data_IF_585645060270
#
_entry.id   IF_585645060270
#
_cell.length_a   1.000
_cell.length_b   1.000
_cell.length_c   1.000
_cell.angle_alpha   90.00
_cell.angle_beta   90.00
_cell.angle_gamma   90.00
#
_symmetry.space_group_name_H-M   'P 1'
#
loop_
_entity.id
_entity.type
_entity.pdbx_description
1 polymer ?
#
# COMPACT_ATOMS: atom_id res chain seq x y z
N UNK A 1 -15.98 6.77 -8.01
CA UNK A 1 -14.95 8.01 -7.02
C UNK A 1 -14.61 6.53 -6.21
N UNK A 2 -15.02 5.55 -5.65
CA UNK A 2 -15.30 4.69 -4.33
C UNK A 2 -13.66 3.79 -4.62
N UNK A 3 -13.87 3.46 -5.81
CA UNK A 3 -12.24 2.73 -5.53
C UNK A 3 -11.07 3.77 -5.86
N UNK A 4 -11.02 4.87 -6.55
CA UNK A 4 -9.97 5.87 -6.25
C UNK A 4 -10.01 6.19 -5.20
N UNK A 5 -10.96 6.43 -4.12
CA UNK A 5 -11.06 7.20 -2.48
C UNK A 5 -9.98 5.93 -1.81
N UNK A 6 -10.36 4.52 -2.33
CA UNK A 6 -10.10 3.37 -1.67
C UNK A 6 -8.44 3.12 -1.78
N UNK A 7 -7.90 3.34 -3.37
CA UNK A 7 -6.68 3.25 -3.64
C UNK A 7 -5.56 4.63 -3.29
N UNK A 8 -6.27 5.70 -2.88
CA UNK A 8 -5.57 7.01 -2.77
C UNK A 8 -5.35 6.04 -0.70
N UNK A 9 -6.19 5.92 -0.08
CA UNK A 9 -6.11 5.76 1.19
C UNK A 9 -5.07 4.39 1.12
N UNK A 10 -5.02 3.47 0.78
CA UNK A 10 -3.93 2.40 0.58
C UNK A 10 -2.62 2.45 0.37
N UNK A 11 -2.49 3.83 -0.45
CA UNK A 11 -1.44 4.36 -0.56
C UNK A 11 -0.60 4.83 0.03
N UNK A 12 -1.72 5.89 0.96
CA UNK A 12 -1.35 6.26 2.24
C UNK A 12 -0.90 5.68 3.37
N UNK A 13 -1.94 4.31 3.70
CA UNK A 13 -1.46 3.36 4.20
C UNK A 13 -0.03 2.19 4.21
N UNK A 14 0.51 2.19 2.81
CA UNK A 14 1.60 2.02 2.58
C UNK A 14 2.37 2.49 2.95
N UNK A 15 2.78 3.62 2.33
CA UNK A 15 3.70 4.44 3.23
C UNK A 15 3.77 4.83 4.29
N UNK A 16 2.64 4.81 5.47
CA UNK A 16 2.88 4.63 6.52
C UNK A 16 2.95 3.22 7.26
N UNK A 17 2.98 2.07 6.42
CA UNK A 17 3.64 1.01 7.17
C UNK A 17 5.30 0.69 6.83
N UNK A 18 5.68 1.68 5.75
CA UNK A 18 6.97 1.43 5.56
C UNK A 18 7.45 2.62 6.07
N UNK A 19 7.21 3.69 6.87
CA UNK A 19 7.62 4.38 8.05
C UNK A 19 7.74 3.66 9.45
N UNK A 20 6.56 2.97 9.71
CA UNK A 20 6.51 2.01 11.01
C UNK A 20 7.92 0.58 10.88
N UNK A 21 7.69 0.21 9.16
CA UNK A 21 9.02 -0.83 9.28
C UNK A 21 10.37 0.08 9.78
N UNK A 22 10.96 1.71 8.97
CA UNK A 22 11.96 2.04 9.30
C UNK A 22 12.03 2.13 10.78
N UNK A 23 11.30 2.68 11.48
CA UNK A 23 10.79 3.09 12.73
C UNK A 23 11.20 1.44 13.68
N UNK A 24 10.60 0.52 13.81
CA UNK A 24 11.11 -0.71 14.20
C UNK A 24 11.92 -1.86 13.61
N UNK A 25 12.95 -1.40 13.05
CA UNK A 25 13.64 -2.32 12.28
C UNK A 25 15.13 -2.26 12.91
N UNK A 26 14.88 -0.94 14.04
CA UNK A 26 16.49 -0.60 15.05
C UNK A 26 16.46 -1.19 16.01
N UNK A 27 15.74 -2.02 16.16
CA UNK A 27 15.84 -2.41 18.00
C UNK A 27 16.64 -3.86 17.69
N UNK A 28 16.63 -4.19 18.71
CA UNK A 28 17.79 -5.43 19.44
C UNK A 28 17.12 -6.98 18.52
N UNK A 29 17.75 -7.24 17.75
CA UNK A 29 17.34 -8.48 16.69
C UNK A 29 17.09 -9.77 17.74
N UNK A 30 15.67 -10.16 17.47
CA UNK A 30 14.67 -11.05 18.02
C UNK A 30 13.71 -11.94 17.11
N UNK A 31 13.54 -13.00 16.95
CA UNK A 31 12.93 -13.99 15.68
C UNK A 31 11.53 -13.09 15.90
N UNK A 32 10.72 -12.80 16.88
CA UNK A 32 9.75 -11.99 16.86
C UNK A 32 9.77 -10.37 16.12
N UNK A 33 10.82 -9.53 16.13
CA UNK A 33 11.08 -8.65 15.35
C UNK A 33 11.32 -8.83 14.15
N UNK A 34 12.29 -9.87 13.59
CA UNK A 34 12.42 -10.09 12.46
C UNK A 34 11.11 -10.29 11.49
N UNK A 35 10.49 -11.58 11.84
CA UNK A 35 8.92 -11.40 11.46
C UNK A 35 8.05 -10.49 11.33
N UNK A 36 8.00 -9.53 12.24
CA UNK A 36 6.69 -8.72 11.98
C UNK A 36 7.79 -7.45 11.33
N UNK A 37 9.26 -7.25 11.33
CA UNK A 37 9.70 -6.42 10.40
C UNK A 37 9.53 -6.92 8.62
N UNK A 38 9.74 -8.26 8.30
CA UNK A 38 9.33 -8.69 7.41
C UNK A 38 7.62 -8.48 6.86
N UNK A 39 6.90 -8.94 7.27
CA UNK A 39 5.04 -8.97 7.63
C UNK A 39 4.73 -7.21 7.50
N UNK A 40 5.80 -6.24 8.21
CA UNK A 40 5.38 -5.10 7.91
C UNK A 40 5.51 -4.58 6.02
N UNK A 41 7.12 -4.76 6.40
CA UNK A 41 7.44 -4.29 4.69
C UNK A 41 6.81 -5.21 3.82
N UNK A 42 6.18 -6.47 3.81
CA UNK A 42 5.42 -6.75 2.64
C UNK A 42 3.99 -6.36 2.43
N UNK A 43 3.48 -6.19 4.08
CA UNK A 43 2.23 -5.48 3.77
C UNK A 43 2.04 -3.81 3.22
N UNK A 44 3.37 -2.95 3.45
CA UNK A 44 3.97 -1.92 2.71
C UNK A 44 3.97 -2.15 1.07
N UNK A 45 4.60 -2.73 0.52
CA UNK A 45 5.09 -2.70 -0.82
C UNK A 45 3.37 -3.32 -1.64
N UNK A 46 2.31 -4.32 -0.68
CA UNK A 46 1.40 -5.37 -1.15
C UNK A 46 0.38 -4.23 -1.21
N UNK A 47 0.06 -2.90 -0.19
CA UNK A 47 -0.50 -1.67 0.12
C UNK A 47 -0.44 -1.32 -1.24
N UNK A 48 0.92 -0.78 -1.70
CA UNK A 48 1.36 0.21 -2.60
C UNK A 48 0.70 -0.35 -4.06
N UNK A 49 1.09 -1.64 -4.53
CA UNK A 49 0.24 -2.59 -5.67
C UNK A 49 -0.80 -2.39 -6.01
N UNK A 50 -1.55 -2.75 -5.07
CA UNK A 50 -3.09 -2.96 -4.73
C UNK A 50 -3.68 -1.39 -4.88
N UNK A 51 -2.91 -0.05 -4.28
CA UNK A 51 -3.76 0.91 -4.61
C UNK A 51 -3.27 1.63 -6.37
N UNK A 52 -1.98 1.38 -6.76
CA UNK A 52 -1.42 1.47 -7.94
C UNK A 52 -2.81 0.59 -9.25
N UNK A 53 -3.35 -0.76 -8.79
CA UNK A 53 -4.23 -1.49 -9.64
C UNK A 53 -5.70 -1.05 -9.52
N UNK A 54 -5.84 -0.15 -7.97
CA UNK A 54 -7.22 0.10 -8.35
C UNK A 54 -7.31 1.91 -8.73
N UNK A 55 -5.90 2.54 -9.22
CA UNK A 55 -5.97 3.72 -9.15
C UNK A 55 -6.52 3.65 -11.04
N UNK A 56 -5.05 2.67 -11.38
CA UNK A 56 -5.12 2.56 -13.10
C UNK A 56 -6.92 1.50 -13.64
N UNK A 57 -7.33 0.75 -12.82
CA UNK A 57 -8.23 0.35 -13.17
C UNK A 57 -9.80 1.29 -13.41
N UNK A 58 -9.48 2.19 -12.18
CA UNK A 58 -10.42 3.89 -11.99
C UNK A 58 -10.45 4.33 -13.17
N UNK A 59 -9.34 4.48 -13.78
CA UNK A 59 -8.68 5.47 -15.09
C UNK A 59 -9.49 4.83 -16.19
N UNK A 60 -9.20 3.82 -16.58
CA UNK A 60 -9.50 2.78 -17.84
C UNK A 60 -11.02 2.85 -17.74
N UNK A 61 -11.50 2.55 -16.73
CA UNK A 61 -13.29 2.19 -16.49
C UNK A 61 -13.94 3.91 -16.91
N UNK A 62 -13.34 4.91 -16.50
CA UNK A 62 -13.71 6.79 -16.43
C UNK A 62 -13.30 6.55 -18.04
N UNK A 63 -12.29 6.20 -18.78
CA UNK A 63 -11.97 6.43 -20.33
C UNK A 63 -13.00 6.21 -20.67
N UNK A 64 -13.42 5.06 -20.58
CA UNK A 64 -14.34 4.23 -21.72
C UNK A 64 -16.11 4.96 -21.32
N UNK A 65 -15.89 5.54 -20.53
CA UNK A 65 -17.12 6.35 -19.91
C UNK A 65 -17.40 7.52 -20.58
N UNK A 66 -15.99 8.36 -20.60
CA UNK A 66 -16.06 9.44 -21.43
C UNK A 66 -16.21 9.57 -23.15
N UNK A 67 -16.19 8.22 -23.29
CA UNK A 67 -16.30 8.13 -25.20
C UNK A 67 -17.45 7.45 -25.26
N UNK A 68 -18.50 7.22 -25.04
CA UNK A 68 -20.28 6.89 -25.11
C UNK A 68 -20.59 8.32 -25.02
#
# INVERSE_FOLDING_TARGET
>A
MKNLKVGIILMVLGNILNLAYTAFSGNEPSSFGDFSSGLLLGLSIGCNLVSIILIVSYMAKNKEKNKK
#
